data_IF_042353549376
#
_entry.id   IF_042353549376
#
_cell.length_a   1.000
_cell.length_b   1.000
_cell.length_c   1.000
_cell.angle_alpha   90.00
_cell.angle_beta   90.00
_cell.angle_gamma   90.00
#
_symmetry.space_group_name_H-M   'P 1'
#
loop_
_entity.id
_entity.type
_entity.pdbx_description
1 polymer ?
#
# COMPACT_ATOMS: atom_id res chain seq x y z
N UNK A 1 0.14 26.12 3.22
CA UNK A 1 1.40 25.55 3.93
C UNK A 1 2.74 25.28 2.53
N UNK A 2 3.90 25.62 2.94
CA UNK A 2 4.97 25.58 1.63
C UNK A 2 5.20 23.85 2.38
N UNK A 3 4.85 23.09 1.00
CA UNK A 3 5.60 21.54 1.23
C UNK A 3 7.34 21.27 1.77
N UNK A 4 6.99 20.66 2.95
CA UNK A 4 8.37 20.88 3.06
C UNK A 4 8.81 21.12 4.51
N UNK A 5 8.15 21.93 5.15
CA UNK A 5 8.00 21.62 7.15
C UNK A 5 8.25 20.94 7.62
N UNK A 6 9.16 20.79 8.24
CA UNK A 6 8.68 19.78 9.30
C UNK A 6 7.53 19.60 10.10
N UNK A 7 7.35 20.80 10.65
CA UNK A 7 5.94 20.88 11.42
C UNK A 7 4.57 20.63 10.55
N UNK A 8 4.52 20.36 9.62
CA UNK A 8 3.44 20.35 8.50
C UNK A 8 2.76 18.93 8.64
N UNK A 9 3.53 17.92 8.80
CA UNK A 9 3.14 16.51 9.46
C UNK A 9 2.23 16.71 10.68
N UNK A 10 2.88 17.18 11.69
CA UNK A 10 2.10 17.17 12.97
C UNK A 10 0.85 18.24 12.76
N UNK A 11 1.10 19.27 12.02
CA UNK A 11 0.08 20.18 12.37
C UNK A 11 -1.19 19.47 11.44
N UNK A 12 -1.11 18.94 10.51
CA UNK A 12 -2.27 17.92 9.99
C UNK A 12 -2.89 17.42 10.78
N UNK A 13 -1.61 15.86 11.30
CA UNK A 13 -2.44 15.56 12.29
C UNK A 13 -2.90 15.88 13.49
N UNK A 14 -3.39 16.99 14.25
CA UNK A 14 -3.71 17.37 14.90
C UNK A 14 -5.16 18.05 14.27
N UNK A 15 -5.09 18.79 13.02
CA UNK A 15 -6.36 19.52 12.38
C UNK A 15 -7.34 17.88 12.42
N UNK A 16 -6.98 16.53 12.10
CA UNK A 16 -7.66 15.55 11.66
C UNK A 16 -7.97 15.26 12.80
N UNK A 17 -7.33 14.93 14.20
CA UNK A 17 -7.88 15.15 15.05
C UNK A 17 -9.19 15.57 15.69
N UNK A 18 -9.95 16.40 14.97
CA UNK A 18 -11.03 16.78 15.23
C UNK A 18 -12.20 15.55 14.38
N UNK A 19 -11.25 15.56 13.57
CA UNK A 19 -12.39 14.20 12.13
C UNK A 19 -12.68 12.62 13.18
N UNK A 20 -10.96 12.61 13.54
CA UNK A 20 -11.23 11.00 14.40
C UNK A 20 -12.36 11.21 15.57
N UNK A 21 -11.98 12.37 16.39
CA UNK A 21 -13.09 12.15 17.31
C UNK A 21 -14.98 12.39 17.38
N UNK A 22 -15.28 12.99 15.75
CA UNK A 22 -16.33 13.32 15.19
C UNK A 22 -16.44 11.69 14.67
N UNK A 23 -15.68 10.92 14.14
CA UNK A 23 -16.11 9.36 13.92
C UNK A 23 -16.03 8.54 14.75
N UNK A 24 -15.39 8.34 16.01
CA UNK A 24 -15.08 8.03 17.44
C UNK A 24 -17.02 8.41 18.17
N UNK A 25 -17.15 9.91 18.07
CA UNK A 25 -18.73 9.90 18.88
C UNK A 25 -19.55 9.49 17.86
N UNK A 26 -19.79 9.14 16.59
CA UNK A 26 -20.84 8.68 15.79
C UNK A 26 -20.65 7.02 15.66
N UNK A 27 -19.63 6.33 16.42
CA UNK A 27 -19.41 4.82 17.13
C UNK A 27 -19.36 4.10 15.47
N UNK A 28 -18.46 4.98 14.20
CA UNK A 28 -17.94 4.62 12.77
C UNK A 28 -16.82 3.85 13.01
N UNK A 29 -16.71 2.72 12.36
CA UNK A 29 -15.12 2.33 12.04
C UNK A 29 -14.71 2.64 11.05
N UNK A 30 -13.37 2.82 10.74
CA UNK A 30 -12.04 3.73 10.36
C UNK A 30 -11.12 2.99 10.36
N UNK A 31 -9.89 3.34 9.80
CA UNK A 31 -8.71 3.73 9.22
C UNK A 31 -8.02 5.01 8.86
N UNK A 32 -6.91 5.43 9.34
CA UNK A 32 -6.81 6.77 8.81
C UNK A 32 -5.25 6.50 8.91
N UNK A 33 -4.55 7.35 7.73
CA UNK A 33 -2.78 7.47 7.85
C UNK A 33 -2.58 8.70 6.86
N UNK A 34 -1.98 9.45 7.77
CA UNK A 34 -1.87 10.92 7.98
C UNK A 34 -3.07 11.45 7.10
N UNK A 35 -3.20 11.72 5.87
CA UNK A 35 -4.71 12.61 5.32
C UNK A 35 -5.50 11.25 4.48
N UNK A 36 -4.85 10.15 4.14
CA UNK A 36 -5.22 9.61 3.41
C UNK A 36 -6.56 8.51 5.26
N UNK A 37 -7.64 8.40 4.45
CA UNK A 37 -8.82 7.67 5.76
C UNK A 37 -9.68 7.14 4.78
N UNK A 38 -10.24 5.71 5.46
CA UNK A 38 -10.88 4.75 5.09
C UNK A 38 -12.11 4.23 5.75
N UNK A 39 -13.57 4.71 5.51
CA UNK A 39 -14.60 4.26 6.53
C UNK A 39 -15.30 3.08 6.12
N UNK A 40 -15.83 1.63 7.15
CA UNK A 40 -16.16 1.02 6.86
C UNK A 40 -17.26 0.62 7.31
N UNK A 41 -18.63 0.20 6.38
CA UNK A 41 -20.18 0.24 6.84
C UNK A 41 -20.27 -1.36 6.56
N UNK A 42 -21.53 -1.71 6.71
CA UNK A 42 -22.52 -2.48 5.93
C UNK A 42 -22.63 -2.11 4.68
N UNK A 43 -23.54 -1.24 4.45
CA UNK A 43 -24.80 -1.02 3.36
C UNK A 43 -24.13 0.19 2.68
N UNK A 44 -24.43 0.36 1.24
CA UNK A 44 -24.04 0.93 0.56
C UNK A 44 -25.19 2.25 0.90
N UNK A 45 -25.96 2.32 1.26
CA UNK A 45 -27.32 3.39 1.83
C UNK A 45 -26.36 4.39 3.03
N UNK A 46 -25.96 3.00 3.79
CA UNK A 46 -24.90 4.12 5.17
C UNK A 46 -23.78 4.61 4.35
N UNK A 47 -23.09 4.13 3.58
CA UNK A 47 -22.00 4.61 2.98
C UNK A 47 -22.09 5.75 2.33
N UNK A 48 -23.30 6.27 1.55
CA UNK A 48 -23.62 7.66 1.17
C UNK A 48 -24.21 8.35 2.07
N UNK A 49 -24.31 7.97 2.94
CA UNK A 49 -25.26 9.00 4.34
C UNK A 49 -23.98 9.30 4.98
N UNK A 50 -23.29 8.54 5.76
CA UNK A 50 -22.41 8.39 6.45
C UNK A 50 -21.33 9.72 5.63
N UNK A 51 -21.23 9.04 4.27
CA UNK A 51 -20.40 9.82 3.59
C UNK A 51 -20.66 10.98 3.14
N UNK A 52 -21.75 11.49 3.18
CA UNK A 52 -22.07 12.87 3.12
C UNK A 52 -21.88 13.33 3.78
N UNK A 53 -22.39 13.08 5.20
CA UNK A 53 -21.85 13.77 6.85
C UNK A 53 -21.25 14.29 6.97
N UNK A 54 -19.26 13.53 6.56
CA UNK A 54 -18.25 13.51 6.96
C UNK A 54 -17.75 14.39 5.54
N UNK A 55 -18.34 14.48 4.76
CA UNK A 55 -18.03 15.64 3.36
C UNK A 55 -18.58 17.20 4.11
N UNK A 56 -19.64 17.02 4.63
CA UNK A 56 -20.27 17.95 4.94
C UNK A 56 -19.50 18.61 6.28
N UNK A 57 -19.08 17.82 7.25
CA UNK A 57 -18.41 18.43 8.31
C UNK A 57 -16.82 18.79 7.56
N UNK A 58 -15.87 18.09 7.22
CA UNK A 58 -14.62 18.30 6.24
C UNK A 58 -14.65 19.79 5.65
N UNK A 59 -15.99 19.88 4.61
CA UNK A 59 -16.08 21.42 3.99
C UNK A 59 -16.60 22.35 4.84
N UNK A 60 -17.46 21.87 6.29
CA UNK A 60 -17.98 23.13 6.96
C UNK A 60 -17.10 23.71 8.16
N UNK A 61 -16.70 22.50 8.64
CA UNK A 61 -15.56 22.51 10.35
C UNK A 61 -14.41 22.85 9.97
N UNK A 62 -13.79 21.79 9.49
CA UNK A 62 -12.03 21.76 9.03
C UNK A 62 -12.05 22.36 7.59
N UNK A 63 -13.01 22.80 6.39
CA UNK A 63 -12.94 24.12 5.53
C UNK A 63 -11.41 23.14 4.81
N UNK A 64 -11.49 21.94 4.70
CA UNK A 64 -11.02 20.88 4.11
C UNK A 64 -11.36 20.63 2.77
N UNK A 65 -11.28 21.08 1.16
CA UNK A 65 -11.26 20.63 -0.05
C UNK A 65 -10.84 18.92 0.09
N UNK A 66 -11.88 17.66 -0.81
CA UNK A 66 -11.72 17.03 -1.03
C UNK A 66 -11.64 16.77 -2.31
N UNK A 67 -10.82 15.64 -2.54
CA UNK A 67 -10.88 15.23 -4.11
C UNK A 67 -11.57 13.69 -4.21
N UNK A 68 -12.47 14.38 -5.36
CA UNK A 68 -13.64 13.59 -5.37
C UNK A 68 -13.04 12.39 -6.88
N UNK A 69 -12.02 12.66 -7.21
CA UNK A 69 -11.23 11.75 -7.98
C UNK A 69 -11.24 10.67 -7.65
N UNK A 70 -10.16 11.27 -6.37
CA UNK A 70 -10.11 9.97 -5.29
C UNK A 70 -10.57 9.38 -4.69
N UNK A 71 -11.79 9.68 -4.05
CA UNK A 71 -12.60 9.52 -3.12
C UNK A 71 -14.05 9.06 -3.44
N UNK A 72 -14.24 8.10 -2.94
CA UNK A 72 -15.65 7.64 -3.28
C UNK A 72 -15.81 6.14 -2.63
N UNK A 73 -17.55 5.84 -3.24
CA UNK A 73 -17.47 4.25 -2.21
C UNK A 73 -17.09 3.58 -2.81
N UNK A 74 -16.44 2.41 -2.54
CA UNK A 74 -16.32 1.16 -3.02
C UNK A 74 -16.39 0.14 -2.23
N UNK A 75 -16.48 -1.23 -3.45
CA UNK A 75 -16.18 -2.46 -2.55
C UNK A 75 -14.86 -2.94 -1.85
N UNK A 76 -14.55 -3.52 -1.04
CA UNK A 76 -13.42 -4.15 -0.89
C UNK A 76 -12.16 -4.14 -1.34
N UNK A 77 -12.99 -5.53 -2.20
CA UNK A 77 -12.50 -6.27 -3.47
C UNK A 77 -11.65 -4.87 -4.58
N UNK A 78 -12.53 -3.49 -4.70
CA UNK A 78 -11.66 -2.90 -5.49
C UNK A 78 -10.72 -1.69 -4.59
N UNK A 79 -10.43 -1.94 -3.83
CA UNK A 79 -10.35 -0.96 -3.09
C UNK A 79 -8.69 -1.34 -2.05
N UNK A 80 -7.50 0.05 -2.52
CA UNK A 80 -6.41 -0.18 -1.70
C UNK A 80 -5.87 1.11 -1.19
N UNK A 81 -5.19 0.51 0.09
CA UNK A 81 -4.75 1.40 0.78
C UNK A 81 -3.21 0.80 1.49
N UNK A 82 -2.33 1.89 1.69
CA UNK A 82 -1.15 1.61 1.99
C UNK A 82 -0.11 0.47 0.98
N UNK A 83 -0.84 0.72 -0.46
CA UNK A 83 -0.24 -0.77 -1.23
C UNK A 83 -1.14 -1.88 -1.05
N UNK A 84 -1.37 -1.90 0.20
CA UNK A 84 -2.35 -3.00 0.26
C UNK A 84 -3.92 -3.42 -0.20
N UNK A 85 -4.58 -4.58 -0.99
CA UNK A 85 -5.89 -4.29 -1.44
C UNK A 85 -5.97 -5.49 -0.57
N UNK A 86 -8.12 -5.96 -0.73
CA UNK A 86 -8.18 -7.03 -0.05
C UNK A 86 -8.75 -7.80 -1.16
N UNK A 87 -8.83 -9.56 -0.94
CA UNK A 87 -9.21 -10.33 -1.81
C UNK A 87 -9.99 -10.86 -0.94
N UNK A 88 -11.19 -11.69 -1.50
CA UNK A 88 -11.96 -12.79 -0.40
C UNK A 88 -11.57 -13.78 -0.13
N UNK A 89 -11.34 -14.26 0.93
CA UNK A 89 -10.59 -16.03 1.56
C UNK A 89 -11.92 -17.27 0.70
N UNK A 90 -11.58 -17.55 -0.23
CA UNK A 90 -11.59 -19.18 -1.02
C UNK A 90 -11.73 -20.16 0.37
N UNK A 91 -12.17 -20.07 1.30
CA UNK A 91 -12.20 -20.84 2.50
C UNK A 91 -13.73 -21.87 1.60
N UNK A 92 -14.22 -22.96 1.13
CA UNK A 92 -15.50 -23.92 1.91
C UNK A 92 -15.68 -22.97 3.26
N UNK A 93 -17.15 -22.83 3.40
CA UNK A 93 -17.57 -22.05 4.94
C UNK A 93 -17.12 -21.16 5.97
N UNK A 94 -16.09 -20.42 4.64
CA UNK A 94 -16.39 -18.93 4.96
C UNK A 94 -16.42 -17.55 4.17
N UNK A 95 -17.85 -17.13 4.26
CA UNK A 95 -18.24 -16.29 3.06
C UNK A 95 -18.19 -14.83 4.02
N UNK A 96 -17.14 -13.90 3.22
CA UNK A 96 -17.42 -12.53 4.09
C UNK A 96 -16.29 -12.06 4.50
N UNK A 97 -15.44 -13.43 4.73
CA UNK A 97 -14.21 -12.54 5.15
C UNK A 97 -12.70 -11.86 3.67
N UNK A 98 -11.63 -11.31 4.21
CA UNK A 98 -11.20 -11.05 3.46
C UNK A 98 -9.50 -10.63 4.53
N UNK A 99 -8.85 -10.99 3.03
CA UNK A 99 -7.60 -11.41 3.16
C UNK A 99 -6.86 -10.36 2.64
N UNK A 100 -5.77 -10.14 3.31
CA UNK A 100 -4.60 -8.59 2.76
C UNK A 100 -4.42 -9.19 1.47
N UNK A 101 -4.18 -8.78 0.40
CA UNK A 101 -2.89 -8.85 -1.08
C UNK A 101 -2.48 -7.45 -0.96
N UNK A 102 -1.12 -7.55 -1.36
CA UNK A 102 -0.19 -6.37 -2.55
C UNK A 102 -0.67 -5.78 -3.46
N UNK A 103 -0.52 -5.11 -3.12
CA UNK A 103 -1.27 -3.88 -4.84
C UNK A 103 -0.44 -4.22 -6.14
N UNK A 104 -0.50 -4.17 -6.98
CA UNK A 104 0.07 -4.73 -8.56
C UNK A 104 1.08 -3.73 -8.61
N UNK A 105 0.40 -2.30 -8.20
CA UNK A 105 1.62 -1.19 -8.49
C UNK A 105 3.00 -1.26 -7.45
N UNK A 106 2.49 -2.08 -6.08
CA UNK A 106 3.76 -2.24 -4.78
C UNK A 106 4.76 -3.70 -5.60
N UNK A 107 3.35 -4.49 -6.72
CA UNK A 107 4.69 -5.56 -7.13
C UNK A 107 5.55 -5.62 -8.61
N UNK A 108 4.89 -4.48 -9.37
CA UNK A 108 5.22 -3.87 -10.37
C UNK A 108 6.79 -3.11 -9.97
N UNK A 109 6.60 -2.31 -8.94
CA UNK A 109 7.88 -1.24 -8.29
C UNK A 109 8.98 -2.44 -8.10
N UNK A 110 8.95 -3.28 -6.80
CA UNK A 110 9.91 -4.82 -6.59
C UNK A 110 9.87 -5.29 -8.04
N UNK A 111 9.32 -5.48 -8.90
CA UNK A 111 10.01 -6.20 -9.99
C UNK A 111 10.65 -5.42 -10.83
N UNK A 112 10.45 -4.19 -10.81
CA UNK A 112 11.09 -2.99 -11.74
C UNK A 112 12.22 -2.76 -10.74
N UNK A 113 12.63 -2.54 -9.92
CA UNK A 113 14.26 -2.71 -8.86
C UNK A 113 14.79 -3.86 -8.79
N UNK A 114 14.06 -4.99 -8.52
CA UNK A 114 14.46 -6.40 -9.13
C UNK A 114 15.51 -6.25 -10.44
N UNK A 115 14.79 -5.67 -11.37
CA UNK A 115 15.07 -5.47 -12.66
C UNK A 115 16.25 -4.93 -12.79
N UNK A 116 16.07 -3.37 -12.41
CA UNK A 116 17.65 -2.82 -12.55
C UNK A 116 18.48 -3.45 -11.75
N UNK A 117 18.57 -3.46 -10.13
CA UNK A 117 19.85 -3.99 -9.94
C UNK A 117 20.24 -5.14 -10.43
N UNK A 118 19.64 -6.79 -11.21
CA UNK A 118 19.68 -7.87 -11.75
C UNK A 118 20.23 -7.11 -13.21
N UNK A 119 20.08 -6.18 -13.55
CA UNK A 119 20.75 -5.65 -15.29
C UNK A 119 22.14 -5.93 -15.28
N UNK A 120 22.54 -7.01 -16.59
CA UNK A 120 23.67 -7.46 -17.01
C UNK A 120 24.95 -6.07 -16.83
N UNK A 121 24.36 -4.81 -18.11
CA UNK A 121 25.27 -3.77 -18.33
C UNK A 121 25.37 -2.97 -17.04
N UNK A 122 25.15 -2.85 -16.11
CA UNK A 122 25.45 -2.27 -14.46
C UNK A 122 26.94 -2.35 -14.55
N UNK A 123 27.91 -1.90 -13.48
CA UNK A 123 29.19 -1.91 -13.71
C UNK A 123 28.62 -2.18 -11.91
N UNK A 124 28.77 -3.37 -11.55
CA UNK A 124 28.91 -3.65 -10.09
C UNK A 124 28.79 -4.73 -10.12
N UNK A 125 30.04 -5.05 -8.99
CA UNK A 125 30.21 -6.69 -8.47
C UNK A 125 28.94 -7.63 -8.41
N UNK A 126 29.52 -8.75 -8.34
CA UNK A 126 28.11 -9.83 -7.90
C UNK A 126 27.85 -9.71 -6.45
N UNK A 127 29.24 -9.40 -5.76
CA UNK A 127 28.74 -9.44 -4.20
C UNK A 127 27.84 -7.99 -3.75
N UNK A 128 28.32 -7.11 -4.92
CA UNK A 128 27.30 -5.59 -4.43
C UNK A 128 25.81 -5.63 -4.92
N UNK A 129 26.15 -6.41 -5.79
CA UNK A 129 24.79 -6.95 -6.16
C UNK A 129 23.84 -7.76 -5.38
N UNK A 130 24.00 -8.73 -4.59
CA UNK A 130 23.74 -9.47 -3.40
C UNK A 130 23.52 -8.55 -2.86
N UNK A 131 24.54 -8.29 -2.45
CA UNK A 131 23.74 -6.85 -1.04
C UNK A 131 22.89 -6.06 -1.30
N UNK A 132 22.63 -5.42 -2.53
CA UNK A 132 21.68 -4.43 -2.80
C UNK A 132 20.27 -5.26 -3.08
N UNK A 133 20.51 -6.50 -3.66
CA UNK A 133 19.46 -7.57 -3.82
C UNK A 133 18.59 -7.70 -2.32
N UNK A 134 19.47 -8.21 -1.44
CA UNK A 134 19.17 -8.65 0.08
C UNK A 134 18.10 -7.42 1.07
N UNK A 135 18.97 -6.51 0.76
CA UNK A 135 18.18 -5.10 1.31
C UNK A 135 16.75 -4.53 1.33
N UNK A 136 16.74 -4.54 -0.76
CA UNK A 136 15.10 -4.35 -1.33
C UNK A 136 14.55 -6.05 -0.89
N UNK A 137 14.95 -6.79 -1.03
CA UNK A 137 13.81 -8.16 -0.12
C UNK A 137 13.66 -8.20 1.23
N UNK A 138 14.61 -7.89 2.46
CA UNK A 138 14.12 -7.58 3.58
C UNK A 138 13.28 -5.84 3.85
N UNK A 139 13.23 -5.26 3.20
CA UNK A 139 12.78 -4.14 3.24
C UNK A 139 11.57 -4.06 2.71
N UNK A 140 10.92 -5.01 1.45
CA UNK A 140 9.56 -4.83 1.17
C UNK A 140 9.43 -5.92 1.48
N UNK A 141 9.92 -7.48 2.01
CA UNK A 141 8.74 -7.94 2.94
C UNK A 141 8.47 -7.84 4.31
N UNK A 142 9.23 -7.12 5.05
CA UNK A 142 8.28 -6.42 6.06
C UNK A 142 7.73 -5.22 6.25
N UNK A 143 7.74 -4.65 4.92
CA UNK A 143 6.87 -3.61 4.69
C UNK A 143 5.25 -4.31 4.32
N UNK A 144 5.18 -5.35 3.44
CA UNK A 144 3.98 -6.54 3.10
C UNK A 144 4.05 -7.93 3.89
N UNK A 145 4.52 -8.14 5.12
CA UNK A 145 4.67 -9.55 5.91
C UNK A 145 2.98 -9.43 6.64
N UNK A 146 2.03 -8.97 6.67
CA UNK A 146 0.84 -8.75 6.61
C UNK A 146 0.14 -9.37 5.00
N UNK A 147 0.68 -9.09 4.46
CA UNK A 147 -0.16 -10.06 2.96
C UNK A 147 -0.10 -11.38 2.78
N UNK A 148 -0.83 -12.30 2.04
CA UNK A 148 -0.39 -13.15 1.46
C UNK A 148 0.32 -13.32 0.30
N UNK A 149 1.69 -13.54 0.53
CA UNK A 149 3.27 -12.97 -0.24
C UNK A 149 3.75 -14.42 -0.64
N UNK A 150 3.80 -15.45 -0.23
CA UNK A 150 4.79 -16.31 0.03
C UNK A 150 4.93 -16.94 -1.73
N UNK A 151 3.46 -17.61 -2.47
CA UNK A 151 3.65 -18.64 -3.72
C UNK A 151 4.11 -17.12 -4.35
N UNK A 152 3.74 -15.72 -4.46
CA UNK A 152 3.97 -15.14 -5.71
C UNK A 152 5.42 -14.67 -5.78
N UNK A 153 5.81 -15.03 -4.13
CA UNK A 153 7.12 -14.32 -4.14
C UNK A 153 8.65 -15.46 -4.54
N UNK A 154 7.55 -16.74 -4.51
CA UNK A 154 8.38 -17.73 -5.06
C UNK A 154 8.64 -18.13 -6.65
N UNK A 155 7.84 -17.69 -7.24
CA UNK A 155 7.86 -17.16 -8.55
C UNK A 155 8.46 -15.97 -9.13
N UNK A 156 8.74 -14.97 -8.08
CA UNK A 156 9.44 -14.00 -8.39
C UNK A 156 10.62 -14.12 -8.37
N UNK A 157 11.60 -14.91 -7.13
CA UNK A 157 12.60 -15.19 -7.37
C UNK A 157 13.36 -16.48 -7.58
N UNK A 158 12.69 -17.33 -8.54
CA UNK A 158 12.86 -18.25 -9.83
C UNK A 158 13.26 -17.35 -10.79
N UNK A 159 12.58 -16.51 -10.90
CA UNK A 159 12.16 -15.26 -12.69
C UNK A 159 13.65 -14.28 -12.24
N UNK A 160 13.76 -13.89 -10.55
CA UNK A 160 15.11 -13.71 -10.33
C UNK A 160 16.84 -14.51 -10.54
N UNK A 161 16.65 -15.34 -9.95
CA UNK A 161 17.99 -16.74 -10.24
C UNK A 161 18.17 -16.71 -11.54
N UNK A 162 17.16 -17.08 -12.86
CA UNK A 162 17.36 -16.64 -14.04
C UNK A 162 18.24 -15.76 -14.68
N UNK A 163 17.86 -14.67 -13.98
CA UNK A 163 18.36 -13.43 -14.36
C UNK A 163 19.94 -13.01 -13.74
N UNK A 164 20.33 -13.97 -12.72
CA UNK A 164 21.69 -13.66 -11.59
C UNK A 164 22.61 -14.76 -12.29
N UNK A 165 21.96 -15.58 -13.11
CA UNK A 165 22.72 -16.75 -13.91
C UNK A 165 23.58 -16.28 -15.05
N UNK A 166 22.78 -15.17 -15.54
CA UNK A 166 23.42 -14.55 -16.62
C UNK A 166 24.48 -13.44 -16.03
N UNK A 167 24.26 -12.72 -15.11
CA UNK A 167 25.51 -12.05 -13.87
C UNK A 167 26.61 -12.71 -13.99
N UNK A 168 26.46 -13.49 -12.97
CA UNK A 168 27.75 -14.44 -12.44
C UNK A 168 28.45 -15.45 -14.42
N UNK A 169 28.02 -15.22 -14.92
CA UNK A 169 28.40 -15.76 -16.49
C UNK A 169 29.25 -14.72 -16.87
N UNK A 170 29.03 -13.68 -17.19
CA UNK A 170 29.66 -12.63 -17.65
C UNK A 170 30.34 -12.17 -16.45
N UNK A 171 30.50 -12.15 -15.13
CA UNK A 171 31.66 -11.84 -14.32
C UNK A 171 32.74 -12.62 -14.49
N UNK A 172 32.49 -14.15 -14.63
CA UNK A 172 33.46 -15.44 -14.78
C UNK A 172 33.93 -15.24 -16.49
N UNK A 173 33.69 -14.47 -17.14
CA UNK A 173 34.03 -14.87 -18.55
C UNK A 173 35.15 -12.79 -19.04
N UNK A 174 35.58 -12.26 -17.74
CA UNK A 174 35.97 -10.99 -17.95
C UNK A 174 37.50 -11.50 -17.30
#
# INVERSE_FOLDING_TARGET
MPQGSPISPLLSNILLDELDKELVRRGIRYVRYADDFSIYVKSKAEAREIGNAIYEFLRDKLRLPINRDKSGIRRPVNFELLGYGFASEYKKDVKGQYQLVVSKKAWGNLKRKLKDISRKTRPMSITDRFQKLSAVWKGWVNNFRLANISTKLKALDEWLRNRLRYCIWHDRGA
#
